data_IF_119957390284
#
_entry.id   IF_119957390284
#
_cell.length_a   1.000
_cell.length_b   1.000
_cell.length_c   1.000
_cell.angle_alpha   90.00
_cell.angle_beta   90.00
_cell.angle_gamma   90.00
#
_symmetry.space_group_name_H-M   'P 1'
#
loop_
_entity.id
_entity.type
_entity.pdbx_description
1 polymer ?
#
# COMPACT_ATOMS: atom_id res chain seq x y z
N UNK A 1 -9.66 33.66 18.57
CA UNK A 1 -9.83 35.02 19.30
C UNK A 1 -10.73 36.27 19.07
N UNK A 2 -11.55 36.98 20.46
CA UNK A 2 -11.81 37.63 19.83
C UNK A 2 -11.12 38.83 19.82
N UNK A 3 -11.48 39.88 18.80
CA UNK A 3 -10.59 41.04 19.19
C UNK A 3 -10.77 41.95 20.13
N UNK A 4 -11.96 41.56 21.06
CA UNK A 4 -12.29 42.60 22.30
C UNK A 4 -10.99 42.24 23.61
N UNK A 5 -11.30 40.94 23.08
CA UNK A 5 -9.77 40.39 24.34
C UNK A 5 -8.72 40.57 24.12
N UNK A 6 -7.97 41.11 22.93
CA UNK A 6 -6.88 40.96 22.86
C UNK A 6 -6.72 42.86 23.27
N UNK A 7 -8.08 43.34 22.87
CA UNK A 7 -7.73 45.05 22.81
C UNK A 7 -7.63 45.57 24.45
N UNK A 8 -8.55 44.69 25.06
CA UNK A 8 -8.53 45.04 26.39
C UNK A 8 -7.50 45.10 27.65
N UNK A 9 -6.79 43.37 26.74
CA UNK A 9 -5.27 43.11 27.52
C UNK A 9 -4.89 44.03 27.14
N UNK A 10 -4.24 44.52 25.53
CA UNK A 10 -3.41 45.66 25.27
C UNK A 10 -3.67 46.68 26.28
N UNK A 11 -4.88 47.42 26.60
CA UNK A 11 -5.38 48.41 27.14
C UNK A 11 -4.48 49.01 28.74
N UNK A 12 -5.17 47.16 28.96
CA UNK A 12 -4.83 47.22 30.70
C UNK A 12 -3.08 47.27 31.14
N UNK A 13 -2.50 46.45 29.87
CA UNK A 13 -1.07 46.24 30.36
C UNK A 13 -0.18 47.69 30.03
N UNK A 14 -0.81 49.09 28.63
CA UNK A 14 -1.17 50.21 28.74
C UNK A 14 -1.11 51.10 29.91
N UNK A 15 -1.99 50.56 30.86
CA UNK A 15 -2.35 50.88 31.84
C UNK A 15 -1.37 50.71 33.03
N UNK A 16 -0.48 49.82 33.01
CA UNK A 16 0.66 49.61 33.78
C UNK A 16 -0.17 48.37 34.69
N UNK A 17 -1.53 47.36 34.64
CA UNK A 17 -1.71 46.17 35.41
C UNK A 17 -1.02 45.95 34.96
N UNK A 18 -0.85 44.91 36.28
CA UNK A 18 0.03 43.15 36.56
C UNK A 18 -1.16 42.35 35.62
N UNK A 19 -0.13 41.12 35.02
CA UNK A 19 -0.66 39.88 34.21
C UNK A 19 -2.01 39.56 35.08
N UNK A 20 -1.30 38.77 36.07
CA UNK A 20 -2.08 38.39 37.45
C UNK A 20 -3.30 39.20 37.94
N UNK A 21 -3.05 40.44 37.65
CA UNK A 21 -4.63 40.94 37.87
C UNK A 21 -5.26 41.31 36.57
N UNK A 22 -5.10 41.56 35.42
CA UNK A 22 -5.44 41.58 34.16
C UNK A 22 -6.36 39.86 34.34
N UNK A 23 -5.41 38.51 34.36
CA UNK A 23 -5.64 37.26 34.14
C UNK A 23 -7.12 36.60 34.95
N UNK A 24 -7.21 37.57 36.87
CA UNK A 24 -8.37 37.33 37.73
C UNK A 24 -9.37 38.01 36.94
N UNK A 25 -9.23 39.65 36.88
CA UNK A 25 -10.26 40.43 36.36
C UNK A 25 -11.29 39.72 35.33
N UNK A 26 -10.44 38.92 34.10
CA UNK A 26 -10.82 38.50 33.00
C UNK A 26 -11.81 37.16 33.38
N UNK A 27 -11.01 36.23 34.27
CA UNK A 27 -11.70 34.99 34.59
C UNK A 27 -13.12 35.46 35.82
N UNK A 28 -13.25 36.74 36.51
CA UNK A 28 -14.55 37.12 37.08
C UNK A 28 -15.26 37.43 36.05
N UNK A 29 -14.63 37.86 34.78
CA UNK A 29 -16.19 38.10 34.16
C UNK A 29 -16.44 37.07 33.35
N UNK A 30 -15.80 35.88 33.16
CA UNK A 30 -16.57 34.42 33.06
C UNK A 30 -15.75 34.60 31.25
N UNK A 31 -14.71 34.75 31.26
CA UNK A 31 -13.30 34.13 30.25
C UNK A 31 -12.89 33.25 30.63
N UNK A 32 -12.73 32.21 29.73
CA UNK A 32 -11.68 30.80 29.70
C UNK A 32 -10.34 31.27 29.89
N UNK A 33 -9.97 30.53 31.13
CA UNK A 33 -8.35 30.17 31.73
C UNK A 33 -7.42 29.99 30.39
N UNK A 34 -8.21 29.75 29.35
CA UNK A 34 -7.34 29.14 27.99
C UNK A 34 -7.21 30.35 27.32
N UNK A 35 -8.29 30.93 27.09
CA UNK A 35 -8.23 32.43 26.05
C UNK A 35 -7.61 33.45 26.89
N UNK A 36 -7.92 33.87 28.36
CA UNK A 36 -7.00 34.44 29.04
C UNK A 36 -5.69 34.24 28.82
N UNK A 37 -5.43 33.36 29.09
CA UNK A 37 -3.57 33.15 28.76
C UNK A 37 -3.12 33.30 27.47
N UNK A 38 -4.03 32.94 26.36
CA UNK A 38 -3.80 32.75 25.15
C UNK A 38 -3.52 34.47 24.78
N UNK A 39 -4.50 35.45 25.13
CA UNK A 39 -4.50 36.65 24.86
C UNK A 39 -2.69 37.15 25.78
N UNK A 40 -2.51 36.89 27.05
CA UNK A 40 -1.64 37.39 27.70
C UNK A 40 -0.76 37.51 27.34
N UNK A 41 -0.47 35.47 26.43
CA UNK A 41 0.87 35.21 25.78
C UNK A 41 1.09 35.94 24.46
N UNK A 42 0.00 36.80 23.70
CA UNK A 42 0.43 37.44 22.64
C UNK A 42 1.67 38.59 22.90
N UNK A 43 1.40 39.23 24.19
CA UNK A 43 2.79 40.30 24.74
C UNK A 43 3.81 39.89 25.26
N UNK A 44 4.68 40.49 25.02
CA UNK A 44 5.83 39.89 25.34
C UNK A 44 6.64 40.62 26.75
N UNK A 45 7.17 39.86 27.55
CA UNK A 45 7.38 40.56 28.81
C UNK A 45 8.77 41.29 29.25
N UNK A 46 9.01 42.50 28.66
CA UNK A 46 10.18 43.18 28.29
C UNK A 46 9.88 44.86 29.04
N UNK A 47 10.68 44.97 29.71
CA UNK A 47 10.82 46.24 30.17
C UNK A 47 10.40 47.40 29.16
N UNK A 48 9.47 48.02 28.22
CA UNK A 48 9.02 48.73 27.59
C UNK A 48 7.92 49.20 27.79
N UNK A 49 8.11 50.75 27.70
CA UNK A 49 6.54 51.54 27.86
C UNK A 49 5.26 51.17 27.55
N UNK A 50 5.37 50.53 26.41
CA UNK A 50 3.97 50.03 25.73
C UNK A 50 3.97 48.40 25.40
N UNK A 51 3.34 48.00 25.60
CA UNK A 51 2.96 46.45 25.53
C UNK A 51 3.53 45.91 24.54
N UNK A 52 4.62 45.15 23.79
CA UNK A 52 5.14 44.75 22.75
C UNK A 52 4.09 43.57 22.59
N UNK A 53 4.07 43.31 21.35
CA UNK A 53 3.27 42.50 20.84
C UNK A 53 4.05 41.14 20.42
N UNK A 54 3.82 39.76 20.33
CA UNK A 54 5.07 38.72 19.91
C UNK A 54 4.61 38.67 18.64
N UNK A 55 5.53 38.24 17.71
CA UNK A 55 5.40 38.03 16.41
C UNK A 55 4.64 36.87 16.61
N UNK A 56 3.35 36.31 15.79
CA UNK A 56 2.77 35.73 15.34
C UNK A 56 2.95 34.76 14.89
N UNK A 57 3.18 32.98 15.16
CA UNK A 57 3.86 32.45 14.11
C UNK A 57 3.15 32.33 13.51
N UNK A 58 3.94 33.25 11.71
CA UNK A 58 3.33 32.48 10.68
C UNK A 58 3.47 31.04 10.11
N UNK A 59 2.63 30.92 9.67
CA UNK A 59 2.27 29.25 8.84
C UNK A 59 3.19 29.40 7.69
N UNK A 60 4.86 29.32 7.59
CA UNK A 60 5.26 29.22 6.82
C UNK A 60 4.95 28.05 5.70
N UNK A 61 4.53 28.57 4.77
CA UNK A 61 4.17 27.27 3.71
C UNK A 61 5.40 26.22 3.67
N UNK A 62 6.43 26.17 3.96
CA UNK A 62 7.55 25.33 3.58
C UNK A 62 7.36 24.49 4.86
N UNK A 63 6.68 24.81 6.13
CA UNK A 63 6.73 23.74 7.02
C UNK A 63 5.73 22.80 6.93
N UNK A 64 4.68 23.61 6.02
CA UNK A 64 3.20 22.96 6.24
C UNK A 64 3.88 21.62 5.23
N UNK A 65 4.17 22.46 4.02
CA UNK A 65 5.02 21.10 2.45
C UNK A 65 5.94 20.01 3.45
N UNK A 66 6.75 20.05 4.19
CA UNK A 66 7.50 19.16 5.22
C UNK A 66 6.66 18.08 5.87
N UNK A 67 5.83 18.73 6.51
CA UNK A 67 5.18 17.66 7.44
C UNK A 67 4.23 16.94 6.72
N UNK A 68 3.79 17.71 5.54
CA UNK A 68 2.25 16.68 4.13
C UNK A 68 3.39 15.76 3.60
N UNK A 69 4.38 16.10 2.83
CA UNK A 69 5.17 14.77 2.48
C UNK A 69 5.82 14.15 3.26
N UNK A 70 6.33 14.33 4.99
CA UNK A 70 6.64 13.66 5.87
C UNK A 70 5.66 12.53 6.29
N UNK A 71 4.37 12.90 6.15
CA UNK A 71 2.53 11.77 6.34
C UNK A 71 2.30 11.21 5.15
N UNK A 72 2.44 11.73 3.92
CA UNK A 72 2.64 11.17 2.70
C UNK A 72 3.21 9.90 2.38
N UNK A 73 4.60 9.98 2.97
CA UNK A 73 5.87 8.91 2.57
C UNK A 73 5.68 7.83 4.18
N UNK A 74 5.22 8.60 5.15
CA UNK A 74 4.58 7.61 5.80
C UNK A 74 3.60 6.43 5.97
N UNK A 75 2.18 7.10 4.87
CA UNK A 75 1.58 6.34 4.83
C UNK A 75 1.68 5.02 4.07
N UNK A 76 2.62 5.83 2.95
CA UNK A 76 2.92 5.08 1.08
C UNK A 76 4.37 3.69 2.29
N UNK A 77 4.87 4.02 3.45
CA UNK A 77 6.17 3.26 3.49
C UNK A 77 4.88 2.07 4.74
N UNK A 78 4.15 2.64 5.12
CA UNK A 78 3.47 1.61 6.18
C UNK A 78 2.26 0.94 5.23
N UNK A 79 1.61 1.09 4.03
CA UNK A 79 0.84 0.09 3.46
C UNK A 79 2.01 -0.45 2.75
N UNK A 80 3.28 -0.29 1.72
CA UNK A 80 3.35 -1.15 1.47
C UNK A 80 4.39 -1.96 2.36
N UNK A 81 4.78 -1.37 3.36
CA UNK A 81 5.56 -2.75 3.92
C UNK A 81 4.51 -3.75 4.42
N UNK A 82 3.08 -3.28 5.15
CA UNK A 82 2.12 -4.46 5.20
C UNK A 82 1.57 -5.14 3.55
N UNK A 83 1.60 -4.90 2.50
CA UNK A 83 1.94 -5.99 1.50
C UNK A 83 3.04 -6.55 1.37
N UNK A 84 4.04 -5.81 1.66
CA UNK A 84 5.37 -7.02 1.71
C UNK A 84 5.10 -8.22 2.73
N UNK A 85 4.87 -8.06 3.60
CA UNK A 85 4.49 -8.84 4.49
C UNK A 85 3.58 -10.03 4.21
N UNK A 86 2.18 -9.56 3.99
CA UNK A 86 1.23 -10.00 3.27
C UNK A 86 2.35 -11.52 2.26
N UNK A 87 2.99 -10.71 1.52
CA UNK A 87 3.22 -11.60 0.33
C UNK A 87 4.20 -12.93 0.89
N UNK A 88 5.19 -12.35 1.98
CA UNK A 88 5.81 -13.49 2.59
C UNK A 88 4.94 -14.37 3.78
N UNK A 89 3.61 -14.03 4.18
CA UNK A 89 2.63 -14.73 4.75
C UNK A 89 2.42 -16.05 3.90
N UNK A 90 1.91 -15.30 2.67
CA UNK A 90 1.38 -16.09 1.47
C UNK A 90 2.22 -17.38 0.93
N UNK A 91 3.28 -16.83 0.45
CA UNK A 91 4.46 -17.64 0.55
C UNK A 91 5.05 -19.02 2.01
N UNK A 92 5.06 -18.61 2.76
CA UNK A 92 5.04 -19.44 3.96
C UNK A 92 3.77 -20.24 4.00
N UNK A 93 2.70 -19.94 4.03
CA UNK A 93 1.12 -20.39 4.50
C UNK A 93 0.59 -20.10 2.87
N UNK A 94 0.80 -21.17 1.76
CA UNK A 94 0.32 -21.38 0.76
C UNK A 94 -1.32 -22.20 1.23
N UNK A 95 -2.00 -21.60 0.34
CA UNK A 95 -3.58 -22.21 0.26
C UNK A 95 -4.08 -22.66 -1.31
N UNK A 96 -4.56 -23.90 -1.32
CA UNK A 96 -4.51 -24.63 -2.61
C UNK A 96 -6.06 -23.97 -2.84
N UNK A 97 -7.11 -23.37 -2.22
CA UNK A 97 -8.44 -22.61 -2.36
C UNK A 97 -8.38 -21.46 -2.52
N UNK A 98 -7.46 -20.73 -2.17
CA UNK A 98 -7.68 -19.07 -2.53
C UNK A 98 -6.81 -19.18 -3.70
N UNK A 99 -7.65 -18.34 -5.07
CA UNK A 99 -6.70 -17.64 -5.98
C UNK A 99 -5.89 -16.31 -5.11
N UNK A 100 -4.99 -16.40 -5.39
CA UNK A 100 -3.34 -15.27 -4.39
C UNK A 100 -3.74 -13.99 -5.19
N UNK A 101 -4.42 -13.26 -4.18
CA UNK A 101 -4.50 -11.99 -4.78
C UNK A 101 -3.00 -11.23 -5.13
N UNK A 102 -1.97 -11.98 -5.12
CA UNK A 102 -0.54 -11.02 -5.32
C UNK A 102 -0.28 -11.65 -6.72
N UNK A 103 -0.19 -10.79 -7.43
CA UNK A 103 0.51 -10.58 -8.77
C UNK A 103 2.04 -9.91 -8.39
N UNK A 104 2.75 -10.61 -9.19
CA UNK A 104 4.56 -10.46 -8.68
C UNK A 104 4.60 -8.70 -9.13
N UNK A 105 3.22 -8.17 -9.85
CA UNK A 105 3.58 -6.86 -9.62
C UNK A 105 3.22 -6.39 -8.79
N UNK A 106 2.49 -6.80 -7.81
CA UNK A 106 1.97 -5.90 -6.52
C UNK A 106 3.49 -5.75 -5.47
N UNK A 107 3.95 -6.62 -5.62
CA UNK A 107 5.67 -7.12 -4.84
C UNK A 107 6.14 -6.42 -5.39
N UNK A 108 6.51 -5.76 -6.57
CA UNK A 108 7.43 -5.22 -7.10
C UNK A 108 7.04 -3.82 -6.63
N UNK A 109 5.96 -3.24 -7.04
CA UNK A 109 5.36 -1.71 -6.60
C UNK A 109 5.75 -1.60 -5.56
N UNK A 110 5.01 -2.47 -4.13
CA UNK A 110 5.61 -2.41 -2.50
C UNK A 110 6.74 -1.91 -2.37
N UNK A 111 7.77 -2.71 -3.12
CA UNK A 111 9.16 -3.11 -2.52
C UNK A 111 9.54 -1.73 -3.35
N UNK A 112 9.18 -1.07 -4.54
CA UNK A 112 10.14 0.03 -5.13
C UNK A 112 8.96 1.50 -4.19
N UNK A 113 7.89 1.46 -3.57
CA UNK A 113 7.50 2.09 -2.73
C UNK A 113 8.24 2.52 -1.67
N UNK A 114 8.54 1.19 -1.04
CA UNK A 114 9.61 1.01 0.60
C UNK A 114 10.79 1.69 0.17
N UNK A 115 11.41 1.69 -1.17
CA UNK A 115 13.01 2.02 -1.30
C UNK A 115 13.00 3.30 -1.39
N UNK A 116 12.28 3.71 -2.16
CA UNK A 116 11.80 5.39 -2.16
C UNK A 116 10.93 6.13 -1.16
N UNK A 117 10.02 5.74 -0.57
CA UNK A 117 9.54 6.60 0.32
C UNK A 117 10.08 6.52 2.13
N UNK A 118 10.77 5.17 2.30
CA UNK A 118 11.14 5.22 3.16
C UNK A 118 12.67 6.38 4.01
N UNK A 119 13.57 5.87 3.05
CA UNK A 119 14.50 7.12 3.34
C UNK A 119 14.16 8.51 3.04
N UNK A 120 13.27 8.67 2.14
CA UNK A 120 12.40 10.28 2.16
C UNK A 120 11.82 10.66 3.23
N UNK A 121 11.22 9.42 4.06
CA UNK A 121 10.83 9.83 5.17
C UNK A 121 11.69 10.24 6.42
N UNK A 122 12.62 9.07 6.86
CA UNK A 122 13.57 9.43 7.56
C UNK A 122 14.56 10.71 7.44
N UNK A 123 14.86 11.34 6.11
CA UNK A 123 15.46 12.52 5.35
C UNK A 123 13.94 13.84 6.14
N UNK A 124 13.32 13.44 5.75
CA UNK A 124 12.05 14.61 6.31
C UNK A 124 11.73 14.40 7.64
N UNK A 125 11.89 13.72 8.53
CA UNK A 125 11.90 13.19 9.89
C UNK A 125 12.91 13.99 10.35
N UNK A 126 14.19 13.95 9.59
CA UNK A 126 15.65 14.41 10.26
C UNK A 126 15.37 15.79 10.03
N UNK A 127 14.96 16.43 8.71
CA UNK A 127 15.31 18.13 8.78
C UNK A 127 13.97 18.93 9.87
N UNK A 128 12.69 17.90 10.06
CA UNK A 128 12.01 18.57 10.73
C UNK A 128 12.43 18.42 12.47
N UNK A 129 13.07 17.81 12.38
CA UNK A 129 13.83 17.38 13.91
C UNK A 129 14.99 18.81 14.24
N UNK A 130 15.96 18.81 12.88
CA UNK A 130 16.56 19.47 12.68
C UNK A 130 16.56 21.53 13.08
N UNK A 131 15.15 20.95 12.21
CA UNK A 131 14.74 22.69 12.45
C UNK A 131 13.97 23.02 13.53
N UNK A 132 13.36 21.69 14.44
CA UNK A 132 13.17 22.17 15.66
C UNK A 132 13.90 22.20 16.59
N UNK A 133 14.69 21.91 16.60
CA UNK A 133 16.13 22.01 17.55
C UNK A 133 16.72 23.72 17.53
N UNK A 134 16.49 24.01 16.49
CA UNK A 134 16.98 25.51 16.13
C UNK A 134 15.95 26.64 16.86
N UNK A 135 14.42 26.20 16.44
CA UNK A 135 13.73 27.19 17.01
C UNK A 135 12.51 26.49 17.71
N UNK A 136 12.53 25.97 19.12
CA UNK A 136 11.31 25.66 20.02
C UNK A 136 10.08 26.27 19.58
N UNK A 137 9.57 27.29 18.96
CA UNK A 137 8.08 27.49 18.69
C UNK A 137 7.53 26.63 17.60
N UNK A 138 8.18 26.35 16.72
CA UNK A 138 8.39 25.47 15.39
C UNK A 138 7.80 24.02 15.89
N UNK A 139 8.30 23.71 17.01
CA UNK A 139 7.82 22.52 17.44
C UNK A 139 6.27 22.38 17.50
N UNK A 140 5.42 23.68 17.86
CA UNK A 140 4.50 23.52 17.89
C UNK A 140 3.45 23.89 16.75
N UNK A 141 3.84 23.35 15.79
CA UNK A 141 3.10 23.95 14.62
C UNK A 141 1.67 23.04 14.70
N UNK A 142 0.80 23.99 14.74
CA UNK A 142 -0.24 24.35 14.32
C UNK A 142 -0.54 23.00 12.94
N UNK A 143 -0.25 22.93 11.70
CA UNK A 143 -0.26 21.44 11.05
C UNK A 143 0.11 20.47 11.26
N UNK A 144 1.40 20.78 12.39
CA UNK A 144 2.11 19.22 12.19
C UNK A 144 1.20 18.56 13.17
N UNK A 145 -0.12 19.36 14.11
CA UNK A 145 -0.30 19.01 15.08
C UNK A 145 -1.92 18.20 14.64
N UNK A 146 -2.43 19.11 13.59
CA UNK A 146 -4.06 18.74 13.49
C UNK A 146 -3.33 17.74 12.38
N UNK A 147 -2.30 17.23 11.59
CA UNK A 147 -1.73 15.97 10.82
C UNK A 147 -1.76 14.87 11.73
N UNK A 148 -1.03 14.75 13.03
CA UNK A 148 -1.08 13.77 14.19
C UNK A 148 -2.52 13.23 14.51
N UNK A 149 -3.44 13.91 14.90
CA UNK A 149 -4.90 14.17 15.25
C UNK A 149 -5.43 13.14 14.34
N UNK A 150 -5.46 13.82 12.57
CA UNK A 150 -5.99 12.58 11.50
C UNK A 150 -5.39 11.38 11.77
N UNK A 151 -4.10 11.20 11.37
CA UNK A 151 -3.20 10.36 11.37
C UNK A 151 -3.59 9.24 12.90
N UNK A 152 -3.83 9.64 14.09
CA UNK A 152 -4.40 8.81 15.09
C UNK A 152 -5.67 8.35 14.80
N UNK A 153 -6.59 9.20 14.61
CA UNK A 153 -8.39 8.60 13.86
C UNK A 153 -8.10 7.76 12.78
N UNK A 154 -7.01 7.83 11.73
CA UNK A 154 -6.84 6.54 10.86
C UNK A 154 -6.38 5.48 11.05
N UNK A 155 -5.69 5.41 12.10
CA UNK A 155 -4.77 4.21 12.65
C UNK A 155 -6.02 3.72 14.01
N UNK A 156 -6.91 4.46 14.62
CA UNK A 156 -7.55 4.10 15.43
C UNK A 156 -9.04 3.23 14.42
N UNK A 157 -8.99 3.85 13.29
CA UNK A 157 -10.50 3.39 12.54
C UNK A 157 -10.03 1.95 11.64
N UNK A 158 -8.17 1.71 11.18
CA UNK A 158 -7.65 0.64 10.71
C UNK A 158 -8.02 -0.15 11.89
N UNK A 159 -7.34 0.27 13.13
CA UNK A 159 -7.08 -0.94 14.39
C UNK A 159 -8.53 -1.67 14.50
N UNK A 160 -9.73 -0.82 14.61
CA UNK A 160 -11.44 -1.46 14.87
C UNK A 160 -11.71 -1.94 13.79
N UNK A 161 -11.63 -1.39 12.56
CA UNK A 161 -12.22 -2.66 11.47
C UNK A 161 -10.98 -3.55 11.15
N UNK A 162 -10.07 -3.95 11.90
CA UNK A 162 -8.88 -5.03 12.04
C UNK A 162 -9.63 -6.29 13.04
N UNK A 163 -10.00 -5.54 14.18
CA UNK A 163 -10.64 -6.03 15.04
C UNK A 163 -12.13 -6.60 14.57
N UNK A 164 -12.71 -6.06 13.88
CA UNK A 164 -14.08 -6.17 13.79
C UNK A 164 -14.05 -7.50 12.39
N UNK A 165 -12.89 -7.26 11.95
CA UNK A 165 -12.68 -8.38 10.68
C UNK A 165 -12.04 -9.95 11.30
N UNK A 166 -11.31 -9.49 12.65
CA UNK A 166 -10.78 -10.92 13.45
C UNK A 166 -11.88 -11.26 14.24
N UNK A 167 -12.90 -10.42 14.60
CA UNK A 167 -14.30 -11.35 15.36
C UNK A 167 -14.98 -12.20 14.22
N UNK A 168 -15.24 -11.19 13.09
CA UNK A 168 -16.44 -11.89 12.41
C UNK A 168 -15.52 -12.98 11.75
N UNK A 169 -14.30 -13.33 11.36
CA UNK A 169 -13.74 -14.21 11.02
C UNK A 169 -13.65 -15.82 12.79
N UNK A 170 -13.58 -14.86 13.50
CA UNK A 170 -13.81 -16.15 14.74
C UNK A 170 -15.67 -16.68 14.62
N UNK A 171 -16.56 -15.46 14.53
CA UNK A 171 -18.07 -15.89 14.43
C UNK A 171 -18.05 -16.91 13.73
N UNK A 172 -17.34 -16.92 11.97
CA UNK A 172 -17.63 -17.61 10.98
C UNK A 172 -17.03 -18.82 11.21
N UNK A 173 -16.14 -18.98 11.61
CA UNK A 173 -15.48 -20.66 12.02
C UNK A 173 -13.95 -20.61 10.93
N UNK A 174 -14.08 -18.93 10.35
CA UNK A 174 -12.92 -19.29 9.00
C UNK A 174 -11.51 -18.43 9.88
N UNK A 175 -11.27 -19.24 11.14
CA UNK A 175 -10.18 -18.50 11.08
C UNK A 175 -8.72 -19.43 10.94
N UNK A 176 -8.35 -19.07 9.74
CA UNK A 176 -6.93 -19.27 9.64
C UNK A 176 -5.63 -18.94 9.77
N UNK A 177 -4.97 -19.59 10.31
CA UNK A 177 -3.21 -19.02 10.33
C UNK A 177 -2.83 -18.60 9.38
N UNK A 178 -3.00 -18.47 8.24
CA UNK A 178 -2.36 -16.83 7.79
C UNK A 178 -3.38 -15.37 7.86
N UNK A 179 -5.09 -15.95 7.86
CA UNK A 179 -5.84 -14.64 8.50
C UNK A 179 -5.29 -14.09 9.66
N UNK A 180 -4.88 -14.47 10.85
CA UNK A 180 -4.24 -14.33 11.55
C UNK A 180 -3.19 -13.70 11.61
N UNK A 181 -2.10 -14.11 11.09
CA UNK A 181 -1.01 -13.63 10.56
C UNK A 181 -1.32 -12.36 10.30
N UNK A 182 -1.93 -12.15 8.96
CA UNK A 182 -2.15 -10.77 8.66
C UNK A 182 -2.75 -9.90 9.03
N UNK A 183 -4.20 -9.85 9.97
CA UNK A 183 -4.58 -9.51 10.96
C UNK A 183 -3.27 -8.69 12.21
N UNK A 184 -2.98 -9.67 12.51
CA UNK A 184 -1.77 -9.04 13.46
C UNK A 184 -0.58 -8.41 12.79
N UNK A 185 -0.15 -8.44 11.03
CA UNK A 185 0.40 -7.62 10.86
C UNK A 185 -0.43 -6.12 10.93
N UNK A 186 -1.13 -5.89 10.67
CA UNK A 186 -2.20 -4.76 10.27
C UNK A 186 -2.05 -3.97 11.81
N UNK A 187 -2.55 -5.08 12.69
CA UNK A 187 -2.38 -4.52 14.23
C UNK A 187 -1.30 -3.87 14.71
N UNK A 188 -0.07 -4.14 14.49
CA UNK A 188 1.50 -4.35 14.61
C UNK A 188 1.28 -2.85 13.97
N UNK A 189 1.53 -2.72 12.90
CA UNK A 189 2.02 -1.68 12.14
C UNK A 189 1.04 -0.62 12.45
N UNK A 190 -0.16 -0.29 12.32
CA UNK A 190 -1.43 0.25 12.66
C UNK A 190 -1.26 1.16 14.36
N UNK A 191 -0.83 -0.44 15.80
CA UNK A 191 -0.80 -0.01 16.94
C UNK A 191 0.78 0.95 16.93
N UNK A 192 1.50 0.33 16.37
CA UNK A 192 3.17 1.12 16.22
C UNK A 192 2.90 3.21 15.80
N UNK A 193 2.47 3.06 15.08
CA UNK A 193 2.01 4.31 14.50
C UNK A 193 1.08 4.76 15.18
N UNK A 194 0.04 4.82 15.57
CA UNK A 194 -0.68 5.00 16.92
C UNK A 194 -0.48 5.19 17.94
N UNK A 195 0.30 4.37 18.74
CA UNK A 195 1.28 4.25 19.98
C UNK A 195 2.37 5.69 20.05
N UNK A 196 3.14 5.77 19.06
CA UNK A 196 3.72 6.14 18.45
C UNK A 196 3.35 7.87 18.67
N UNK A 197 2.36 8.02 18.19
CA UNK A 197 1.57 10.03 17.86
C UNK A 197 0.93 10.25 19.55
N UNK A 198 0.24 9.06 20.10
CA UNK A 198 -0.30 9.27 21.14
C UNK A 198 0.83 9.45 22.22
N UNK A 199 1.98 8.76 22.34
CA UNK A 199 3.06 9.05 23.41
C UNK A 199 3.27 10.72 22.27
N UNK A 200 3.81 10.52 21.34
CA UNK A 200 4.38 12.43 21.08
C UNK A 200 3.51 13.65 21.94
N UNK A 201 1.70 13.54 21.10
CA UNK A 201 1.37 14.08 22.28
C UNK A 201 1.42 14.21 23.73
N UNK A 202 1.11 12.97 23.91
CA UNK A 202 0.75 13.11 25.95
C UNK A 202 2.62 13.86 26.48
N UNK A 203 3.25 13.73 25.79
CA UNK A 203 4.62 14.70 26.08
C UNK A 203 4.88 15.97 25.42
N UNK A 204 4.08 16.29 24.75
CA UNK A 204 4.32 17.83 24.74
C UNK A 204 3.18 18.41 25.54
N UNK A 205 1.77 17.42 25.89
CA UNK A 205 1.67 18.32 27.70
C UNK A 205 2.26 18.23 28.33
N UNK A 206 2.77 17.39 29.13
CA UNK A 206 3.99 17.21 30.05
C UNK A 206 4.78 18.37 30.54
N UNK A 207 5.55 18.51 28.56
CA UNK A 207 6.07 19.62 28.98
C UNK A 207 5.72 21.25 28.84
N UNK A 208 4.74 21.05 28.68
CA UNK A 208 3.93 22.52 28.96
C UNK A 208 3.66 22.77 30.33
N UNK A 209 3.31 21.65 30.99
CA UNK A 209 2.67 21.83 32.67
C UNK A 209 4.15 22.12 33.74
N UNK A 210 5.38 21.32 33.38
CA UNK A 210 6.37 21.11 33.95
C UNK A 210 7.18 22.83 33.41
N UNK A 211 7.04 23.30 32.39
CA UNK A 211 7.87 24.38 31.99
C UNK A 211 9.92 23.88 31.44
N UNK A 212 9.82 22.43 31.72
CA UNK A 212 11.52 21.89 31.50
C UNK A 212 11.53 21.38 29.95
N UNK A 213 11.72 22.18 29.21
CA UNK A 213 11.97 21.35 27.76
C UNK A 213 13.04 20.53 28.02
N UNK A 214 12.96 19.23 28.19
CA UNK A 214 13.93 17.71 28.35
C UNK A 214 13.85 18.08 26.76
N UNK A 215 15.54 18.88 25.92
CA UNK A 215 15.87 18.29 24.73
C UNK A 215 16.21 17.15 24.04
N UNK A 216 15.57 15.99 24.83
CA UNK A 216 16.56 14.54 24.49
C UNK A 216 15.45 13.40 24.53
N UNK A 217 15.58 12.60 23.33
CA UNK A 217 14.74 11.45 23.17
C UNK A 217 14.87 10.51 24.28
N UNK A 218 13.90 10.15 24.86
CA UNK A 218 14.08 8.88 25.82
C UNK A 218 14.92 7.44 24.98
N UNK A 219 15.60 7.19 25.15
CA UNK A 219 16.18 5.81 24.80
C UNK A 219 15.21 4.76 24.20
N UNK A 220 14.09 4.78 24.93
CA UNK A 220 13.06 3.79 23.85
C UNK A 220 12.43 4.38 22.93
N UNK A 221 12.45 5.58 22.35
CA UNK A 221 12.16 5.89 21.10
C UNK A 221 13.35 5.87 20.25
N UNK A 222 14.61 5.94 20.54
CA UNK A 222 15.84 5.25 19.86
C UNK A 222 15.91 4.27 19.45
N UNK A 223 15.30 3.48 20.47
CA UNK A 223 15.45 2.06 20.63
C UNK A 223 14.67 1.59 19.21
N UNK A 224 13.28 2.06 19.51
CA UNK A 224 11.91 1.62 18.88
C UNK A 224 12.56 1.86 17.06
N UNK A 225 12.70 3.51 17.17
CA UNK A 225 12.85 3.78 15.79
C UNK A 225 14.16 3.00 15.00
N UNK A 226 15.41 2.68 15.74
CA UNK A 226 15.93 1.55 15.24
C UNK A 226 15.45 -0.08 14.86
N UNK A 227 14.75 -0.27 15.59
CA UNK A 227 14.00 -1.64 15.40
C UNK A 227 13.17 -1.40 14.25
N UNK A 228 11.83 -0.47 14.01
CA UNK A 228 11.58 -0.27 12.82
C UNK A 228 12.69 0.06 11.69
N UNK A 229 13.64 0.67 11.32
CA UNK A 229 14.69 0.72 10.41
C UNK A 229 14.82 -0.79 9.92
N UNK A 230 15.90 -1.44 11.53
CA UNK A 230 15.92 -2.94 10.81
C UNK A 230 15.07 -3.63 10.31
N UNK A 231 13.81 -3.86 10.86
CA UNK A 231 12.61 -4.64 10.10
C UNK A 231 12.55 -4.28 9.07
N UNK A 232 12.27 -3.18 8.18
CA UNK A 232 12.15 -2.43 7.12
C UNK A 232 13.07 -2.70 5.91
N UNK A 233 14.26 -2.87 6.79
CA UNK A 233 15.81 -3.20 5.99
C UNK A 233 15.58 -4.67 5.51
N UNK A 234 15.77 -5.39 6.43
CA UNK A 234 15.40 -6.72 6.94
C UNK A 234 14.27 -7.61 5.38
N UNK A 235 12.87 -6.65 5.49
CA UNK A 235 12.40 -7.23 4.51
C UNK A 235 12.26 -6.66 3.59
N UNK A 236 12.84 -5.52 2.74
CA UNK A 236 13.36 -5.11 1.38
C UNK A 236 14.22 -6.18 1.45
N UNK A 237 15.50 -6.58 1.88
CA UNK A 237 16.49 -7.14 1.46
C UNK A 237 15.71 -8.56 0.87
N UNK A 238 14.68 -9.10 2.54
CA UNK A 238 14.19 -10.76 1.80
C UNK A 238 12.83 -10.33 0.53
N UNK A 239 12.74 -9.00 0.48
CA UNK A 239 11.68 -8.84 -1.00
C UNK A 239 12.37 -8.74 -2.03
N UNK A 240 13.25 -8.38 -2.12
CA UNK A 240 14.61 -8.30 -3.01
C UNK A 240 15.17 -9.70 -3.70
N UNK A 241 15.24 -11.00 -3.09
CA UNK A 241 15.67 -11.97 -3.15
C UNK A 241 13.98 -12.74 -3.89
N UNK A 242 13.03 -12.66 -3.24
CA UNK A 242 11.70 -12.71 -3.89
C UNK A 242 11.31 -12.37 -5.25
N UNK A 243 11.87 -11.08 -5.26
CA UNK A 243 11.40 -10.43 -7.17
C UNK A 243 12.45 -10.75 -8.17
N UNK A 244 13.32 -11.11 -7.56
CA UNK A 244 14.52 -11.38 -8.66
C UNK A 244 14.90 -10.60 -9.28
N UNK A 245 15.83 -10.35 -10.58
CA UNK A 245 16.26 -9.66 -11.10
C UNK A 245 15.83 -8.98 -12.36
N UNK A 246 15.84 -7.90 -12.67
CA UNK A 246 14.79 -7.05 -13.79
C UNK A 246 14.94 -7.74 -14.94
N UNK A 247 16.29 -8.21 -15.55
CA UNK A 247 16.27 -9.33 -16.56
C UNK A 247 15.43 -10.90 -16.26
N UNK A 248 15.12 -11.24 -15.09
CA UNK A 248 14.47 -12.60 -14.95
C UNK A 248 12.96 -12.29 -15.11
N UNK A 249 12.65 -11.13 -14.40
CA UNK A 249 11.16 -10.30 -14.92
C UNK A 249 10.83 -9.96 -15.85
N UNK A 250 11.88 -9.98 -16.70
CA UNK A 250 11.45 -9.73 -18.30
C UNK A 250 10.77 -11.03 -18.74
N UNK A 251 11.60 -11.90 -18.41
CA UNK A 251 11.53 -13.35 -19.19
C UNK A 251 10.01 -13.48 -18.64
N UNK A 252 9.90 -13.31 -17.42
CA UNK A 252 8.55 -13.91 -16.89
C UNK A 252 7.61 -13.11 -17.62
N UNK A 253 7.47 -11.94 -18.25
CA UNK A 253 6.56 -11.20 -18.79
C UNK A 253 6.15 -11.64 -20.05
N UNK A 254 7.54 -12.32 -20.97
CA UNK A 254 7.52 -12.97 -22.04
C UNK A 254 6.22 -14.09 -22.44
N UNK A 255 6.70 -14.84 -21.16
CA UNK A 255 6.36 -16.39 -21.04
C UNK A 255 4.81 -16.27 -20.82
N UNK A 256 4.87 -15.26 -19.41
CA UNK A 256 2.96 -15.01 -19.05
C UNK A 256 2.24 -14.23 -21.20
N UNK A 257 3.15 -13.56 -21.40
CA UNK A 257 2.35 -13.40 -22.78
C UNK A 257 2.30 -14.32 -23.53
N UNK A 258 3.09 -15.15 -23.70
CA UNK A 258 2.94 -16.37 -24.65
C UNK A 258 1.79 -17.14 -24.08
N UNK A 259 1.52 -17.32 -22.93
CA UNK A 259 0.42 -18.12 -22.17
C UNK A 259 -0.90 -17.73 -22.74
N UNK A 260 -1.08 -16.25 -22.80
CA UNK A 260 -1.70 -15.65 -23.15
C UNK A 260 -2.24 -15.69 -24.40
N UNK A 261 -1.40 -15.52 -25.40
CA UNK A 261 -1.77 -15.59 -26.36
C UNK A 261 -1.92 -17.23 -26.94
N UNK A 262 -1.64 -18.31 -26.39
CA UNK A 262 -1.74 -19.47 -26.72
C UNK A 262 -3.00 -19.58 -26.28
N UNK A 263 -3.46 -18.92 -25.09
CA UNK A 263 -4.95 -19.20 -24.65
C UNK A 263 -6.13 -18.47 -25.90
N UNK A 264 -5.86 -17.30 -25.99
CA UNK A 264 -6.43 -16.67 -27.27
C UNK A 264 -6.83 -17.68 -28.78
N UNK A 265 -5.35 -17.90 -29.00
CA UNK A 265 -5.60 -18.90 -29.86
C UNK A 265 -6.83 -20.08 -29.51
N UNK A 266 -6.25 -20.84 -28.78
CA UNK A 266 -7.12 -22.22 -28.26
C UNK A 266 -8.90 -21.91 -28.27
N UNK A 267 -8.89 -20.13 -27.73
CA UNK A 267 -10.43 -20.07 -27.72
C UNK A 267 -10.89 -19.52 -29.50
N UNK A 268 -9.82 -19.15 -30.22
CA UNK A 268 -10.00 -19.18 -31.53
C UNK A 268 -10.18 -20.01 -32.30
N UNK A 269 -9.90 -21.04 -32.13
CA UNK A 269 -9.46 -22.74 -32.35
C UNK A 269 -11.01 -23.35 -32.42
N UNK A 270 -11.45 -22.99 -30.69
CA UNK A 270 -12.94 -23.62 -30.72
C UNK A 270 -13.78 -23.11 -30.94
N UNK A 271 -13.76 -21.44 -31.31
CA UNK A 271 -14.76 -20.49 -32.17
C UNK A 271 -14.54 -20.98 -33.57
N UNK A 272 -13.55 -21.28 -34.30
CA UNK A 272 -13.43 -21.96 -35.71
C UNK A 272 -13.86 -23.38 -35.84
N UNK A 273 -13.92 -23.67 -34.71
CA UNK A 273 -14.58 -25.20 -35.22
C UNK A 273 -15.90 -25.64 -35.21
N UNK A 274 -16.48 -24.13 -34.13
CA UNK A 274 -18.00 -24.27 -33.84
C UNK A 274 -18.65 -23.69 -35.30
N UNK A 275 -18.35 -22.68 -36.15
CA UNK A 275 -18.48 -22.49 -37.40
C UNK A 275 -17.90 -23.17 -38.56
N UNK A 276 -17.53 -23.78 -38.47
CA UNK A 276 -16.72 -24.67 -39.94
C UNK A 276 -16.87 -25.85 -39.35
N UNK A 277 -17.25 -26.55 -38.30
CA UNK A 277 -16.55 -28.23 -37.99
C UNK A 277 -15.23 -29.01 -38.33
N UNK A 278 -14.62 -28.06 -38.65
CA UNK A 278 -13.25 -28.41 -38.86
C UNK A 278 -12.46 -27.64 -38.57
N UNK A 279 -11.03 -28.45 -37.99
CA UNK A 279 -10.17 -27.84 -37.03
C UNK A 279 -9.48 -26.25 -38.17
N UNK A 280 -8.93 -25.83 -38.33
CA UNK A 280 -8.39 -24.61 -39.15
C UNK A 280 -7.39 -25.45 -39.64
N UNK A 281 -6.20 -25.29 -40.85
CA UNK A 281 -5.46 -25.62 -41.24
C UNK A 281 -4.25 -25.18 -40.82
N UNK A 282 -4.30 -24.06 -40.66
CA UNK A 282 -3.14 -22.83 -40.06
C UNK A 282 -3.90 -22.25 -38.71
N UNK A 283 -3.35 -21.59 -38.36
CA UNK A 283 -3.36 -20.22 -37.30
C UNK A 283 -3.28 -19.28 -38.28
N UNK A 284 -3.12 -19.02 -39.43
CA UNK A 284 -3.28 -17.61 -40.50
C UNK A 284 -4.80 -18.00 -40.51
N UNK A 285 -5.21 -18.70 -40.42
CA UNK A 285 -7.05 -18.96 -41.02
C UNK A 285 -7.64 -18.03 -39.70
N UNK A 286 -7.05 -18.06 -38.24
CA UNK A 286 -7.82 -17.41 -37.19
C UNK A 286 -7.66 -15.51 -37.44
N UNK A 287 -6.27 -15.33 -38.47
CA UNK A 287 -6.60 -13.61 -38.56
C UNK A 287 -8.05 -13.16 -38.91
N UNK A 288 -8.82 -13.67 -38.76
CA UNK A 288 -10.12 -12.85 -39.31
C UNK A 288 -10.62 -12.12 -37.86
N UNK A 289 -10.89 -10.85 -37.73
CA UNK A 289 -11.41 -10.01 -37.12
C UNK A 289 -12.32 -10.41 -35.89
N UNK A 290 -13.18 -11.56 -36.71
CA UNK A 290 -14.16 -12.48 -35.86
C UNK A 290 -13.47 -13.53 -34.79
N UNK A 291 -12.01 -13.54 -34.77
CA UNK A 291 -11.85 -14.39 -33.68
C UNK A 291 -11.05 -13.57 -32.73
N UNK A 292 -10.54 -12.81 -32.27
CA UNK A 292 -10.27 -11.84 -31.47
C UNK A 292 -8.67 -12.29 -31.23
N UNK A 293 -7.99 -12.59 -32.05
CA UNK A 293 -6.65 -13.06 -31.62
C UNK A 293 -5.83 -11.70 -31.80
N UNK A 294 -5.24 -11.29 -31.03
CA UNK A 294 -4.11 -10.18 -30.93
C UNK A 294 -2.91 -10.83 -31.79
N UNK A 295 -2.27 -11.72 -31.32
CA UNK A 295 -0.69 -11.87 -31.78
C UNK A 295 -1.28 -14.05 -32.16
N UNK A 296 -0.61 -13.99 -32.99
CA UNK A 296 0.04 -15.50 -33.57
C UNK A 296 0.88 -15.65 -33.61
N UNK A 297 2.02 -15.05 -33.04
CA UNK A 297 4.07 -15.05 -32.89
C UNK A 297 4.18 -14.99 -31.37
N UNK A 298 5.28 -15.34 -31.31
CA UNK A 298 5.78 -15.04 -30.51
C UNK A 298 6.32 -13.71 -29.94
N UNK A 299 5.95 -12.93 -28.75
CA UNK A 299 6.44 -11.53 -28.44
C UNK A 299 7.85 -11.37 -28.39
N UNK A 300 8.63 -12.36 -28.23
CA UNK A 300 10.14 -11.96 -27.93
C UNK A 300 10.74 -12.23 -29.33
N UNK A 301 10.79 -13.45 -30.50
CA UNK A 301 11.14 -13.87 -31.76
C UNK A 301 10.52 -13.34 -32.76
N UNK A 302 9.59 -13.16 -32.98
CA UNK A 302 8.55 -12.69 -33.79
C UNK A 302 7.88 -13.84 -34.30
N UNK A 303 8.70 -14.92 -34.29
CA UNK A 303 8.42 -16.72 -34.89
C UNK A 303 6.56 -16.57 -34.74
N UNK A 304 5.99 -17.36 -36.04
CA UNK A 304 4.97 -17.97 -35.57
C UNK A 304 4.88 -18.90 -34.28
N UNK A 305 3.70 -19.39 -34.27
CA UNK A 305 3.59 -20.14 -32.77
C UNK A 305 4.01 -21.37 -33.84
N UNK A 306 4.17 -23.24 -32.91
CA UNK A 306 3.76 -23.95 -33.92
C UNK A 306 2.50 -24.35 -33.82
N UNK A 307 1.84 -25.14 -34.78
CA UNK A 307 0.86 -25.83 -34.64
C UNK A 307 0.42 -27.02 -35.82
N UNK A 308 -0.30 -28.01 -35.11
CA UNK A 308 -0.05 -29.40 -36.01
C UNK A 308 -1.62 -29.55 -35.64
N UNK A 309 -1.97 -30.46 -36.90
CA UNK A 309 -3.50 -31.18 -36.35
C UNK A 309 -2.81 -32.72 -36.16
N UNK A 310 -3.26 -33.22 -34.83
CA UNK A 310 -3.22 -34.31 -34.59
C UNK A 310 -4.19 -35.53 -34.84
N UNK A 311 -5.31 -35.32 -34.74
CA UNK A 311 -6.83 -35.79 -35.09
C UNK A 311 -7.97 -34.81 -35.84
N UNK A 312 -9.20 -35.40 -36.47
CA UNK A 312 -9.78 -34.68 -36.87
C UNK A 312 -10.18 -33.27 -35.84
N UNK A 313 -10.42 -33.48 -34.29
CA UNK A 313 -10.65 -33.04 -33.64
C UNK A 313 -9.10 -32.85 -32.25
N UNK A 314 -8.66 -33.15 -32.40
CA UNK A 314 -7.31 -32.73 -31.85
C UNK A 314 -6.31 -31.86 -32.33
N UNK A 315 -5.35 -31.62 -31.51
CA UNK A 315 -4.08 -30.77 -32.59
C UNK A 315 -3.36 -30.12 -31.15
N UNK A 316 -2.14 -29.99 -31.84
CA UNK A 316 -0.99 -29.74 -30.86
C UNK A 316 -0.77 -27.89 -31.14
N UNK A 317 -0.40 -27.24 -30.00
CA UNK A 317 0.34 -25.82 -30.07
C UNK A 317 1.24 -25.64 -29.22
N UNK A 318 2.85 -25.32 -30.09
CA UNK A 318 3.78 -25.56 -28.94
C UNK A 318 4.65 -23.87 -28.60
N UNK A 319 4.95 -23.24 -27.98
CA UNK A 319 5.92 -22.37 -27.82
C UNK A 319 7.08 -22.82 -27.21
N UNK A 320 8.40 -21.53 -26.84
CA UNK A 320 9.54 -21.78 -26.57
C UNK A 320 9.65 -21.42 -25.09
N UNK A 321 9.47 -21.54 -23.77
CA UNK A 321 9.69 -20.55 -22.73
C UNK A 321 10.82 -20.40 -22.22
N UNK A 322 11.02 -19.68 -21.61
CA UNK A 322 12.53 -19.03 -20.92
C UNK A 322 12.50 -19.38 -19.34
N UNK A 323 11.53 -19.14 -19.06
CA UNK A 323 11.00 -19.59 -16.99
C UNK A 323 10.31 -21.01 -17.17
N UNK A 324 11.02 -21.59 -15.97
CA UNK A 324 10.16 -22.80 -14.98
C UNK A 324 8.69 -22.19 -14.14
N UNK A 325 7.38 -22.70 -14.74
CA UNK A 325 6.44 -22.24 -14.04
C UNK A 325 6.08 -22.92 -12.64
N UNK A 326 6.62 -23.62 -12.92
CA UNK A 326 6.75 -24.25 -10.84
C UNK A 326 7.32 -23.40 -9.63
N UNK A 327 8.66 -22.36 -10.40
CA UNK A 327 8.75 -21.28 -9.66
C UNK A 327 7.93 -20.46 -9.20
N UNK A 328 6.94 -20.33 -9.86
CA UNK A 328 5.43 -19.31 -9.98
C UNK A 328 4.30 -20.09 -9.70
N UNK A 329 4.42 -21.14 -9.13
CA UNK A 329 2.81 -21.50 -8.30
C UNK A 329 2.14 -20.91 -7.76
N UNK A 330 2.12 -19.93 -7.12
CA UNK A 330 1.53 -18.73 -6.74
C UNK A 330 0.32 -18.22 -7.61
N UNK A 331 1.04 -18.37 -9.00
CA UNK A 331 0.29 -17.58 -9.97
C UNK A 331 -1.12 -18.53 -10.86
N UNK A 332 -1.85 -19.34 -9.23
CA UNK A 332 -2.98 -19.19 -10.30
C UNK A 332 -3.99 -18.81 -10.81
N UNK A 333 -3.31 -18.76 -12.19
CA UNK A 333 -4.68 -18.69 -13.27
C UNK A 333 -5.69 -19.55 -12.95
N UNK A 334 -6.88 -18.91 -12.85
CA UNK A 334 -8.16 -20.14 -13.33
C UNK A 334 -8.04 -20.71 -13.99
N UNK A 335 -8.19 -22.11 -13.88
CA UNK A 335 -7.92 -23.18 -14.51
C UNK A 335 -9.26 -22.74 -15.63
N UNK A 336 -9.40 -23.39 -17.05
CA UNK A 336 -10.11 -22.90 -18.48
C UNK A 336 -11.04 -23.93 -18.53
N UNK A 337 -11.88 -23.48 -17.97
CA UNK A 337 -13.18 -25.02 -17.66
C UNK A 337 -12.84 -25.90 -19.13
N UNK A 338 -11.74 -27.09 -18.69
CA UNK A 338 -11.66 -27.74 -19.46
C UNK A 338 -10.38 -29.02 -18.93
N UNK A 339 -9.77 -28.57 -18.02
CA UNK A 339 -9.17 -29.21 -17.65
C UNK A 339 -7.21 -29.47 -17.78
N UNK A 340 -7.07 -28.66 -18.97
CA UNK A 340 -5.92 -28.60 -19.61
C UNK A 340 -4.92 -27.10 -19.19
N UNK A 341 -4.57 -26.93 -18.23
CA UNK A 341 -3.31 -26.25 -17.66
C UNK A 341 -1.97 -25.77 -18.57
N UNK A 342 -2.57 -24.78 -19.35
CA UNK A 342 -1.61 -23.87 -19.77
C UNK A 342 -0.42 -23.71 -19.05
N UNK A 343 -0.39 -24.20 -17.92
CA UNK A 343 0.30 -23.32 -17.07
C UNK A 343 1.52 -24.31 -16.03
N UNK A 344 1.67 -25.24 -16.68
CA UNK A 344 3.00 -26.39 -16.33
C UNK A 344 3.87 -26.30 -17.72
N UNK A 345 4.70 -25.29 -18.03
CA UNK A 345 5.81 -25.24 -18.98
C UNK A 345 7.15 -25.27 -17.68
N UNK A 346 8.08 -26.29 -18.90
CA UNK A 346 9.47 -26.09 -18.44
C UNK A 346 10.34 -24.98 -19.18
N UNK A 347 11.68 -24.43 -19.18
CA UNK A 347 12.42 -23.88 -19.90
C UNK A 347 12.57 -24.84 -21.55
N UNK A 348 12.39 -24.26 -22.05
CA UNK A 348 12.56 -24.71 -23.65
C UNK A 348 11.21 -24.94 -24.32
N UNK A 349 11.40 -25.98 -24.96
CA UNK A 349 9.70 -26.29 -25.96
C UNK A 349 8.88 -26.29 -25.98
N UNK A 350 8.24 -26.34 -25.20
CA UNK A 350 6.84 -27.11 -24.62
C UNK A 350 5.76 -27.39 -25.53
N UNK A 351 4.70 -27.98 -25.60
CA UNK A 351 3.80 -28.17 -26.80
C UNK A 351 3.03 -28.97 -25.65
N UNK A 352 1.43 -28.43 -26.38
CA UNK A 352 -0.10 -28.75 -25.55
C UNK A 352 -0.80 -29.21 -26.39
N UNK A 353 -0.81 -30.36 -26.32
CA UNK A 353 -1.74 -31.24 -27.07
C UNK A 353 -3.50 -31.44 -26.56
N UNK A 354 -3.85 -30.88 -27.46
CA UNK A 354 -5.71 -30.43 -26.69
C UNK A 354 -6.70 -31.27 -27.90
N UNK A 355 -7.75 -30.91 -26.99
CA UNK A 355 -9.22 -31.35 -28.16
C UNK A 355 -9.84 -29.78 -27.98
N UNK A 356 -11.08 -29.90 -28.92
CA UNK A 356 -11.92 -28.80 -29.20
C UNK A 356 -12.59 -29.12 -28.56
N UNK A 357 -13.40 -27.85 -27.58
CA UNK A 357 -14.17 -28.19 -27.06
C UNK A 357 -16.02 -28.48 -27.17
N UNK A 358 -16.53 -29.33 -27.17
CA UNK A 358 -18.09 -28.84 -27.38
C UNK A 358 -18.54 -27.70 -26.54
N UNK A 359 -18.92 -26.71 -27.01
CA UNK A 359 -19.65 -25.99 -25.79
C UNK A 359 -20.98 -26.27 -25.56
N UNK A 360 -21.18 -26.27 -24.26
CA UNK A 360 -22.80 -27.01 -23.61
C UNK A 360 -23.29 -25.55 -24.50
N UNK A 361 -24.44 -26.35 -25.33
CA UNK A 361 -25.67 -25.45 -25.93
C UNK A 361 -26.36 -25.43 -24.09
N UNK A 362 -27.07 -24.16 -24.36
CA UNK A 362 -27.78 -23.39 -23.33
C UNK A 362 -29.19 -24.42 -22.21
N UNK A 363 -28.93 -25.41 -22.68
CA UNK A 363 -29.87 -26.75 -22.25
C UNK A 363 -29.21 -27.33 -21.93
N UNK A 364 -27.92 -27.58 -21.17
CA UNK A 364 -27.07 -28.55 -20.78
C UNK A 364 -26.89 -30.03 -20.99
N UNK A 365 -27.50 -30.58 -22.42
CA UNK A 365 -27.58 -31.71 -23.00
C UNK A 365 -25.97 -31.66 -23.68
N UNK A 366 -25.06 -32.93 -23.26
CA UNK A 366 -23.92 -32.77 -24.27
C UNK A 366 -24.36 -33.74 -25.34
N UNK A 367 -24.38 -32.94 -26.68
CA UNK A 367 -24.93 -33.71 -27.80
C UNK A 367 -24.04 -35.07 -28.52
N UNK A 368 -24.38 -35.75 -28.16
CA UNK A 368 -23.35 -37.38 -28.48
C UNK A 368 -22.98 -37.25 -29.94
N UNK A 369 -21.39 -36.88 -30.11
CA UNK A 369 -20.97 -37.79 -31.35
C UNK A 369 -21.21 -38.82 -32.05
N UNK A 370 -21.84 -38.34 -33.15
CA UNK A 370 -22.13 -40.02 -34.01
C UNK A 370 -21.13 -40.41 -34.56
N UNK A 371 -21.11 -41.98 -33.85
CA UNK A 371 -20.13 -42.75 -34.20
C UNK A 371 -20.26 -43.14 -35.72
N UNK A 372 -19.05 -42.72 -36.71
CA UNK A 372 -18.89 -43.31 -37.91
C UNK A 372 -19.09 -44.49 -38.32
N UNK A 373 -19.69 -45.10 -39.16
CA UNK A 373 -19.77 -46.20 -39.43
C UNK A 373 -18.49 -47.14 -39.80
#
# INVERSE_FOLDING_TARGET
>A
MSNELYTFVKEALEKGQSRSAIERALQEAGWQQEEVQKALASFAEVSFPVPVPKPKPYLQAREAFLFLISFITLYTTAFSFGILIFAFIEKLFPDPVSYGFFSPRGLTTALSSIIIAFPLYLFMMWRLAKAAAKDPERRRSKVGKWLTYITLVIAAGIIIGDLIAVLASLLSGELTSRFVLKAFTVLAIAGSIFGYYLWSLQKEEKEKEEKTASMEKPVGVRVFAGLVVVAVLSAVVYGLTLVGTPAQQRLIQFDERRVSDLQQITYAIDSYWERNKSLPESLENLRDPRYYVQSLSDPKTGEPYEYRLTSEAAYEICATFETDSSQYENQVFPPYSGGVSFWEYGIGRTCFSLEVRKLMTPTGETVPVPAKP
#
